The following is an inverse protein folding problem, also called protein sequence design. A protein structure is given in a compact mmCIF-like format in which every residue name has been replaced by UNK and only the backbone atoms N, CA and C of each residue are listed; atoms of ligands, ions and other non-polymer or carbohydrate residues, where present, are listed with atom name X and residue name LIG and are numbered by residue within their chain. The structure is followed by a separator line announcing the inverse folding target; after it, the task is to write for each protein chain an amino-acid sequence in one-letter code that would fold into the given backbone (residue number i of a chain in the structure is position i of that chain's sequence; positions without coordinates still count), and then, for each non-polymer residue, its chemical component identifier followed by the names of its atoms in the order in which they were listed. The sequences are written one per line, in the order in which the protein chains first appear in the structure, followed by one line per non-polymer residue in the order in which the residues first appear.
data_IF_068438283289
#
_entry.id   IF_068438283289
#
_cell.length_a   1.000
_cell.length_b   1.000
_cell.length_c   1.000
_cell.angle_alpha   90.00
_cell.angle_beta   90.00
_cell.angle_gamma   90.00
#
_symmetry.space_group_name_H-M   'P 1'
#
loop_
_entity.id
_entity.type
_entity.pdbx_description
1 polymer ?
#
# COMPACT_ATOMS: atom_id res chain seq x y z
N UNK A 1 25.13 -15.69 24.35
CA UNK A 1 23.74 -15.78 24.83
C UNK A 1 22.99 -15.25 23.48
N UNK A 2 22.71 -15.41 22.81
CA UNK A 2 21.46 -14.90 21.94
C UNK A 2 20.55 -14.29 22.20
N UNK A 3 20.67 -12.81 21.89
CA UNK A 3 19.43 -11.92 22.62
C UNK A 3 18.62 -11.81 21.39
N UNK A 4 17.57 -12.59 22.36
CA UNK A 4 16.26 -12.53 21.72
C UNK A 4 15.92 -11.69 20.50
N UNK A 5 16.06 -11.77 19.25
CA UNK A 5 15.01 -10.42 18.49
C UNK A 5 14.12 -10.03 18.80
N UNK A 6 14.39 -8.64 18.89
CA UNK A 6 13.11 -7.53 19.52
C UNK A 6 12.41 -7.09 18.48
N UNK A 7 10.95 -7.48 18.75
CA UNK A 7 9.93 -7.18 17.19
C UNK A 7 8.76 -6.37 18.31
N UNK A 8 9.08 -4.77 17.79
CA UNK A 8 7.84 -3.72 17.86
C UNK A 8 7.26 -3.47 16.84
N UNK A 9 5.62 -2.91 17.12
CA UNK A 9 4.73 -2.51 16.25
C UNK A 9 4.55 -1.05 16.87
N UNK A 10 5.08 -0.33 16.30
CA UNK A 10 5.15 1.02 16.08
C UNK A 10 3.84 2.10 15.33
N UNK A 11 3.33 3.14 15.31
CA UNK A 11 3.19 3.94 14.06
C UNK A 11 4.28 4.91 13.72
N UNK A 12 3.94 5.14 12.41
CA UNK A 12 5.30 5.86 11.85
C UNK A 12 5.09 7.21 12.22
N UNK A 13 6.29 7.31 12.03
CA UNK A 13 6.56 9.05 12.84
C UNK A 13 7.43 9.51 11.32
N UNK A 14 8.03 10.69 11.17
CA UNK A 14 8.54 11.68 10.27
C UNK A 14 9.60 11.00 9.74
N UNK A 15 10.67 10.29 10.78
CA UNK A 15 12.13 9.56 10.41
C UNK A 15 11.76 8.17 9.78
N UNK A 16 10.18 7.64 9.65
CA UNK A 16 10.30 6.56 8.83
C UNK A 16 9.31 6.95 7.37
N UNK A 17 8.95 8.19 7.29
CA UNK A 17 9.15 8.65 5.80
C UNK A 17 9.87 7.85 4.66
N UNK A 18 11.10 7.77 4.31
CA UNK A 18 11.96 6.67 3.37
C UNK A 18 11.61 5.50 3.53
N UNK A 19 11.53 4.80 5.07
CA UNK A 19 10.69 3.66 4.68
C UNK A 19 9.40 3.51 3.90
N UNK A 20 8.44 4.05 4.94
CA UNK A 20 6.77 4.56 4.21
C UNK A 20 6.89 4.67 1.98
N UNK A 21 7.69 5.39 1.87
CA UNK A 21 8.41 5.71 0.34
C UNK A 21 8.17 3.96 -0.03
N UNK A 22 9.21 3.49 0.64
CA UNK A 22 9.83 2.50 0.19
C UNK A 22 8.66 1.47 0.47
N UNK A 23 8.06 1.11 1.43
CA UNK A 23 6.71 -0.13 1.44
C UNK A 23 5.57 1.07 0.30
N UNK A 24 5.19 1.63 0.21
CA UNK A 24 4.22 2.20 -0.91
C UNK A 24 5.19 1.85 -2.12
N UNK A 25 5.99 1.89 -2.54
CA UNK A 25 6.33 1.39 -3.83
C UNK A 25 6.56 -0.47 -3.95
N UNK A 26 7.10 -1.19 -2.85
CA UNK A 26 6.77 -2.28 -3.20
C UNK A 26 5.72 -3.19 -3.16
N UNK A 27 4.78 -2.64 -2.29
CA UNK A 27 3.40 -3.16 -2.29
C UNK A 27 2.83 -2.92 -3.64
N UNK A 28 2.86 -1.45 -3.73
CA UNK A 28 2.32 -1.70 -5.79
C UNK A 28 3.02 -1.93 -6.34
N UNK A 29 4.23 -2.27 -6.44
CA UNK A 29 5.08 -3.43 -7.37
C UNK A 29 4.60 -5.53 -7.36
N UNK A 30 4.21 -5.24 -5.65
CA UNK A 30 3.85 -6.68 -5.78
C UNK A 30 4.68 -8.07 -5.58
N UNK A 31 4.24 -8.91 -6.89
CA UNK A 31 5.36 -9.53 -7.37
C UNK A 31 5.88 -9.05 -8.85
N UNK A 32 5.93 -8.09 -9.25
CA UNK A 32 5.81 -7.56 -10.09
C UNK A 32 7.17 -6.52 -10.44
N UNK A 33 8.41 -6.83 -11.80
CA UNK A 33 9.11 -5.37 -11.70
C UNK A 33 8.63 -4.21 -11.80
N UNK A 34 7.54 -3.46 -11.73
CA UNK A 34 7.23 -1.69 -12.04
C UNK A 34 5.98 -2.31 -11.28
N UNK A 35 5.36 -1.56 -10.61
CA UNK A 35 3.70 -0.97 -9.86
C UNK A 35 3.42 0.12 -10.87
N UNK A 36 2.20 0.85 -10.80
CA UNK A 36 1.92 2.03 -10.76
C UNK A 36 2.48 3.11 -10.74
N UNK A 37 3.17 3.51 -9.82
CA UNK A 37 4.06 4.35 -9.60
C UNK A 37 5.12 4.23 -10.53
N UNK A 38 5.86 3.63 -10.60
CA UNK A 38 7.01 3.51 -11.40
C UNK A 38 6.71 3.77 -12.96
N UNK A 39 4.77 3.29 -13.32
CA UNK A 39 4.98 3.50 -14.55
C UNK A 39 4.37 5.10 -14.75
N UNK A 40 3.50 5.70 -13.61
CA UNK A 40 2.98 6.68 -13.56
C UNK A 40 4.37 7.74 -13.93
N UNK A 41 5.08 7.61 -12.85
CA UNK A 41 6.53 8.64 -12.37
C UNK A 41 7.23 8.75 -13.07
N UNK A 42 7.82 7.37 -14.15
CA UNK A 42 8.68 7.25 -14.83
C UNK A 42 9.97 7.62 -14.33
N UNK A 43 11.42 7.41 -14.92
CA UNK A 43 12.46 7.50 -14.64
C UNK A 43 13.30 6.17 -13.55
N UNK A 44 14.25 6.23 -12.95
CA UNK A 44 14.75 5.65 -12.13
C UNK A 44 13.68 5.44 -10.40
N UNK A 45 14.31 4.01 -10.03
CA UNK A 45 13.55 4.09 -8.71
C UNK A 45 13.73 5.32 -7.91
N UNK A 46 14.81 5.93 -7.62
CA UNK A 46 15.39 6.81 -7.32
C UNK A 46 13.88 8.31 -7.21
N UNK A 47 13.95 8.74 -8.37
CA UNK A 47 13.23 9.36 -8.74
C UNK A 47 11.73 9.18 -8.02
N UNK A 48 11.39 7.97 -8.59
CA UNK A 48 10.20 7.07 -7.88
C UNK A 48 9.98 7.09 -6.10
N UNK A 49 11.20 6.68 -5.53
CA UNK A 49 11.03 6.72 -4.20
C UNK A 49 10.97 8.48 -3.61
N UNK A 50 11.84 9.28 -4.35
CA UNK A 50 11.57 10.53 -4.37
C UNK A 50 10.40 10.98 -4.42
N UNK A 51 9.52 11.02 -5.15
CA UNK A 51 8.34 11.58 -5.50
C UNK A 51 7.44 10.55 -4.43
N UNK A 52 7.65 9.52 -3.50
CA UNK A 52 6.67 8.97 -2.52
C UNK A 52 6.93 9.55 -1.24
N UNK A 53 8.56 9.65 -1.36
CA UNK A 53 8.86 10.19 0.44
C UNK A 53 8.07 11.50 0.52
N UNK A 54 8.02 12.77 -0.53
CA UNK A 54 7.34 13.60 -0.93
C UNK A 54 5.84 13.89 -0.66
N UNK A 55 5.20 12.49 -1.23
CA UNK A 55 3.86 12.35 -0.88
C UNK A 55 3.44 11.90 0.10
N UNK A 56 4.16 11.07 1.47
CA UNK A 56 4.11 10.59 2.74
C UNK A 56 3.93 11.55 3.26
N UNK A 57 4.60 12.89 3.04
CA UNK A 57 5.11 13.86 3.80
C UNK A 57 3.89 15.15 3.33
N UNK A 58 2.80 14.58 2.52
CA UNK A 58 1.64 16.10 2.00
C UNK A 58 1.40 16.80 3.26
N UNK A 59 0.61 17.98 2.90
CA UNK A 59 -0.13 18.65 3.61
C UNK A 59 -1.91 18.11 3.88
N UNK A 60 -2.07 17.62 2.42
CA UNK A 60 -3.27 16.65 2.37
C UNK A 60 -3.25 15.29 2.73
N UNK A 61 -3.79 15.05 3.97
CA UNK A 61 -4.23 13.68 4.44
C UNK A 61 -4.62 12.42 3.36
N UNK A 62 -4.20 11.50 2.81
CA UNK A 62 -4.49 10.20 2.24
C UNK A 62 -4.01 9.17 2.34
N UNK A 63 -4.51 7.73 1.88
CA UNK A 63 -3.85 6.95 2.08
C UNK A 63 -2.36 5.98 2.41
N UNK A 64 -1.82 6.88 1.50
CA UNK A 64 -0.11 7.17 1.61
C UNK A 64 0.79 8.18 2.53
N UNK A 65 -0.17 9.08 2.99
CA UNK A 65 0.02 9.37 3.97
C UNK A 65 0.96 8.61 5.67
N UNK A 66 2.47 8.96 6.02
CA UNK A 66 3.14 8.87 6.79
C UNK A 66 2.55 8.06 8.05
N UNK A 67 1.59 8.99 8.51
CA UNK A 67 0.60 8.84 9.83
C UNK A 67 -0.27 7.73 9.71
N UNK A 68 -0.55 7.00 8.79
CA UNK A 68 -1.45 6.08 8.93
C UNK A 68 -0.57 4.55 8.85
N UNK A 69 0.30 5.04 8.71
CA UNK A 69 1.40 3.35 8.65
C UNK A 69 1.36 3.19 10.33
N UNK A 70 1.27 1.45 10.52
CA UNK A 70 2.44 1.11 11.45
C UNK A 70 3.38 -0.24 10.97
N UNK A 71 4.66 0.55 11.72
CA UNK A 71 5.69 0.06 11.29
C UNK A 71 6.20 -0.93 12.03
N UNK A 72 6.36 -2.52 11.85
CA UNK A 72 7.51 -2.94 12.39
C UNK A 72 8.77 -3.09 12.60
N UNK A 73 9.49 -2.96 13.92
CA UNK A 73 10.60 -2.61 13.71
C UNK A 73 11.21 -4.06 14.76
N UNK A 74 12.28 -4.39 13.66
CA UNK A 74 13.10 -5.51 14.30
C UNK A 74 14.46 -5.25 15.14
N UNK A 75 14.60 -4.74 16.28
CA UNK A 75 15.90 -4.21 16.78
C UNK A 75 16.23 -2.82 16.56
N UNK A 76 15.18 -2.17 16.46
CA UNK A 76 15.23 -0.85 15.93
C UNK A 76 15.24 -0.49 14.31
N UNK A 77 14.95 -1.31 13.84
CA UNK A 77 15.54 -1.40 12.38
C UNK A 77 13.56 -1.32 11.99
N UNK A 78 13.25 -0.41 11.01
CA UNK A 78 11.92 -0.81 10.28
C UNK A 78 12.16 -2.04 9.34
N UNK A 79 11.19 -2.77 9.26
CA UNK A 79 11.29 -4.22 8.92
C UNK A 79 10.11 -4.78 7.36
N UNK A 80 8.70 -4.14 8.30
CA UNK A 80 7.15 -4.11 7.20
C UNK A 80 6.76 -3.08 7.80
N UNK A 81 5.75 -2.74 6.96
CA UNK A 81 4.67 -1.62 6.96
C UNK A 81 3.56 -2.00 6.45
N UNK A 82 2.18 -1.12 7.12
CA UNK A 82 0.95 -1.38 6.35
C UNK A 82 0.60 0.19 6.99
N UNK A 83 -0.84 0.51 5.69
CA UNK A 83 -1.59 1.31 6.41
C UNK A 83 -2.87 1.10 6.70
N UNK A 84 -4.02 1.78 7.22
CA UNK A 84 -5.19 1.79 7.50
C UNK A 84 -6.30 2.27 7.19
N UNK A 85 -6.97 2.50 6.62
CA UNK A 85 -8.00 4.43 6.60
C UNK A 85 -9.51 3.33 6.08
N UNK A 86 -10.35 4.23 6.08
CA UNK A 86 -11.74 4.23 5.60
C UNK A 86 -11.97 4.84 4.31
N UNK A 87 -12.26 4.53 3.33
CA UNK A 87 -12.20 4.98 2.02
C UNK A 87 -13.25 5.89 2.15
N UNK A 88 -14.32 6.02 2.65
CA UNK A 88 -15.31 7.70 2.79
C UNK A 88 -14.47 8.89 3.59
N UNK A 89 -13.43 8.46 4.16
CA UNK A 89 -12.63 9.76 4.36
C UNK A 89 -11.22 10.07 3.87
N UNK A 90 -10.72 9.20 3.37
CA UNK A 90 -9.26 8.79 2.52
C UNK A 90 -9.74 8.57 1.20
N UNK A 91 -10.47 8.55 0.50
CA UNK A 91 -10.87 8.08 -1.20
C UNK A 91 -9.96 8.94 -1.52
N UNK A 92 -10.22 8.16 -3.57
CA UNK A 92 -9.75 9.01 -4.65
C UNK A 92 -9.20 10.35 -4.44
N UNK A 93 -10.16 11.18 -4.03
CA UNK A 93 -10.32 12.67 -4.16
C UNK A 93 -9.02 13.19 -3.35
N UNK A 94 -8.98 12.17 -2.19
CA UNK A 94 -7.59 12.76 -1.17
C UNK A 94 -6.16 12.45 -1.80
N UNK A 95 -6.32 11.17 -2.50
CA UNK A 95 -5.02 10.94 -3.00
C UNK A 95 -4.56 11.78 -4.04
N UNK A 96 -5.55 12.34 -5.53
CA UNK A 96 -6.00 13.23 -6.22
C UNK A 96 -4.72 14.73 -5.52
N UNK A 97 -6.01 14.79 -4.83
CA UNK A 97 -4.76 16.03 -4.01
C UNK A 97 -4.02 16.48 -3.16
N UNK A 98 -3.46 14.88 -2.60
CA UNK A 98 -2.24 14.74 -2.67
C UNK A 98 -1.11 14.46 -3.74
N UNK A 99 -1.17 13.84 -4.86
CA UNK A 99 -0.54 14.15 -5.76
C UNK A 99 -0.11 15.53 -6.49
N UNK A 100 -1.66 16.48 -6.78
CA UNK A 100 -1.45 17.64 -7.28
C UNK A 100 -0.31 18.32 -6.33
N UNK A 101 -0.37 18.38 -5.11
CA UNK A 101 0.93 18.76 -4.00
C UNK A 101 2.28 18.52 -4.26
N UNK A 102 2.16 17.26 -4.63
CA UNK A 102 3.51 16.62 -5.03
C UNK A 102 4.60 17.19 -6.12
N UNK A 103 3.24 16.91 -7.51
CA UNK A 103 3.82 17.58 -8.67
C UNK A 103 4.05 19.47 -8.48
N UNK A 104 3.24 20.03 -7.91
CA UNK A 104 3.46 21.33 -7.57
C UNK A 104 5.01 21.29 -6.58
N UNK A 105 5.29 20.30 -5.97
CA UNK A 105 6.41 20.78 -4.66
C UNK A 105 7.50 20.17 -5.87
N UNK A 106 7.49 18.94 -6.24
CA UNK A 106 8.49 18.91 -7.17
C UNK A 106 8.53 19.15 -8.99
N UNK A 107 7.92 20.24 -9.13
CA UNK A 107 7.82 21.16 -10.47
C UNK A 107 7.60 19.94 -11.84
N UNK A 108 6.66 19.03 -11.32
CA UNK A 108 6.07 18.17 -12.39
C UNK A 108 5.39 18.97 -13.73
N UNK A 109 5.40 19.08 -14.84
CA UNK A 109 4.63 19.95 -16.17
C UNK A 109 3.45 19.69 -16.32
N UNK A 110 2.07 19.97 -16.72
CA UNK A 110 1.16 19.35 -17.02
C UNK A 110 1.29 18.22 -18.16
N UNK A 111 2.12 18.29 -18.87
CA UNK A 111 2.33 17.28 -19.64
C UNK A 111 2.84 15.95 -19.40
N UNK A 112 3.87 15.70 -18.24
CA UNK A 112 4.45 15.02 -17.60
C UNK A 112 3.20 14.30 -16.83
N UNK A 113 2.51 14.95 -16.06
CA UNK A 113 1.18 14.92 -15.46
C UNK A 113 0.32 13.89 -16.33
N UNK A 114 -0.04 14.21 -17.60
CA UNK A 114 -1.14 13.41 -18.35
C UNK A 114 -0.26 12.38 -18.82
N UNK A 115 1.05 12.69 -19.67
CA UNK A 115 1.84 11.30 -20.05
C UNK A 115 1.96 10.36 -19.19
N UNK A 116 2.25 10.42 -17.41
CA UNK A 116 2.23 9.90 -16.75
C UNK A 116 1.05 8.83 -16.42
N UNK A 117 -0.37 9.52 -16.44
CA UNK A 117 -1.53 9.48 -15.69
C UNK A 117 -1.31 8.13 -17.25
N UNK A 118 -2.23 8.64 -18.85
CA UNK A 118 -2.29 7.95 -19.92
C UNK A 118 -1.34 6.49 -19.87
N UNK A 119 0.27 6.24 -19.46
CA UNK A 119 0.92 5.05 -19.56
C UNK A 119 0.39 4.02 -17.97
N UNK A 120 -0.40 4.82 -16.93
CA UNK A 120 -0.64 4.06 -15.44
C UNK A 120 -1.92 3.58 -16.14
N UNK A 121 -3.14 4.37 -16.49
CA UNK A 121 -4.66 4.41 -16.69
C UNK A 121 -5.43 2.90 -16.20
N UNK A 122 -4.84 2.04 -17.15
CA UNK A 122 -4.93 0.64 -17.08
C UNK A 122 -5.35 0.34 -15.88
N UNK A 123 -4.86 0.78 -14.70
CA UNK A 123 -4.88 0.24 -13.17
C UNK A 123 -6.05 0.68 -13.05
N UNK A 124 -7.28 1.32 -13.51
CA UNK A 124 -8.63 1.24 -13.30
C UNK A 124 -9.41 0.43 -14.16
N UNK A 125 -9.11 -0.63 -14.81
CA UNK A 125 -9.50 -2.02 -15.04
C UNK A 125 -9.46 -2.79 -13.97
N UNK A 126 -8.79 -2.44 -12.97
CA UNK A 126 -8.76 -3.70 -11.45
C UNK A 126 -9.05 -3.12 -10.64
N UNK A 127 -9.56 -1.54 -10.43
CA UNK A 127 -10.10 -0.70 -9.10
C UNK A 127 -11.59 -2.00 -8.68
N UNK A 128 -11.75 -2.22 -7.55
CA UNK A 128 -12.66 -2.58 -6.70
C UNK A 128 -13.46 -1.72 -5.94
N UNK A 129 -14.99 -1.71 -5.90
CA UNK A 129 -15.48 -0.93 -4.69
C UNK A 129 -15.30 -1.78 -3.27
N UNK A 130 -14.94 -0.80 -2.38
CA UNK A 130 -15.30 -1.47 -1.06
C UNK A 130 -16.25 -1.17 -0.51
N UNK A 131 -16.71 -2.34 0.11
CA UNK A 131 -18.26 -2.38 0.96
C UNK A 131 -18.37 -1.33 1.98
N UNK A 132 -19.57 -0.42 1.96
CA UNK A 132 -19.37 0.98 3.02
C UNK A 132 -19.00 0.44 4.01
N UNK A 133 -18.14 1.41 4.61
CA UNK A 133 -18.01 1.53 6.56
C UNK A 133 -16.72 -0.10 6.48
N UNK A 134 -16.38 -0.46 4.97
CA UNK A 134 -15.20 -1.52 5.44
C UNK A 134 -13.95 -0.62 6.17
N UNK A 135 -13.28 -1.55 6.91
CA UNK A 135 -11.62 -0.73 7.26
C UNK A 135 -10.63 -1.23 6.06
N UNK A 136 -10.20 -0.32 5.12
CA UNK A 136 -8.95 -0.55 4.11
C UNK A 136 -8.06 -1.00 4.35
N UNK A 137 -7.01 -1.93 4.25
CA UNK A 137 -5.91 -2.58 4.30
C UNK A 137 -4.87 -2.50 3.79
N UNK A 138 -4.01 -1.35 3.37
CA UNK A 138 -3.26 -1.12 2.14
C UNK A 138 -2.17 -1.34 2.42
N UNK A 139 -0.91 -1.13 1.25
CA UNK A 139 0.55 -0.90 1.29
C UNK A 139 1.68 -1.73 1.74
N UNK A 140 0.70 -3.30 2.08
CA UNK A 140 1.60 -4.03 2.53
C UNK A 140 3.39 -4.50 2.31
N UNK A 141 4.10 -4.24 2.89
CA UNK A 141 5.53 -4.83 2.45
C UNK A 141 6.17 -5.56 3.91
N UNK A 142 7.23 -5.91 3.46
CA UNK A 142 8.14 -6.48 4.42
C UNK A 142 9.67 -6.74 3.11
N UNK A 143 11.01 -5.87 4.26
CA UNK A 143 12.10 -6.03 3.53
C UNK A 143 12.82 -7.84 3.60
N UNK A 144 13.04 -8.04 2.55
CA UNK A 144 13.37 -9.16 2.35
C UNK A 144 14.18 -9.90 3.05
N UNK A 145 15.11 -9.03 3.56
CA UNK A 145 16.21 -9.94 4.83
C UNK A 145 15.39 -10.46 6.29
N UNK A 146 14.28 -9.58 6.14
CA UNK A 146 12.63 -9.81 7.66
C UNK A 146 11.82 -10.72 7.11
N UNK A 147 11.51 -11.28 5.93
CA UNK A 147 10.59 -12.14 5.59
C UNK A 147 10.23 -13.09 6.21
N UNK A 148 9.43 -14.25 6.65
CA UNK A 148 8.86 -15.56 6.94
C UNK A 148 9.74 -14.98 8.35
N UNK A 149 9.35 -14.20 8.96
CA UNK A 149 9.48 -13.66 10.66
C UNK A 149 8.02 -13.54 11.20
N UNK A 150 6.42 -13.63 10.18
CA UNK A 150 5.55 -13.40 10.88
C UNK A 150 4.95 -11.91 11.40
N UNK A 151 5.65 -10.72 10.75
CA UNK A 151 5.80 -9.86 10.89
C UNK A 151 3.98 -9.22 9.93
N UNK A 152 4.04 -9.86 9.06
CA UNK A 152 2.93 -8.99 8.38
C UNK A 152 1.54 -9.35 9.06
N UNK A 153 1.67 -11.18 9.81
CA UNK A 153 0.73 -11.39 10.68
C UNK A 153 0.48 -10.87 11.80
N UNK A 154 1.29 -10.37 12.51
CA UNK A 154 1.02 -9.15 13.72
C UNK A 154 0.92 -7.84 13.15
N UNK A 155 1.26 -7.47 12.04
CA UNK A 155 0.77 -6.11 11.72
C UNK A 155 -0.92 -5.87 11.33
N UNK A 156 -1.29 -7.41 10.42
CA UNK A 156 -2.80 -7.39 10.40
C UNK A 156 -3.65 -7.19 11.32
N UNK A 157 -2.92 -7.93 12.54
CA UNK A 157 -3.50 -7.93 13.53
C UNK A 157 -4.36 -6.32 14.89
N UNK A 158 -2.28 -5.67 14.71
CA UNK A 158 -2.86 -4.66 15.24
C UNK A 158 -3.56 -3.17 14.61
N UNK A 159 -3.70 -3.89 13.18
CA UNK A 159 -4.48 -2.66 12.17
C UNK A 159 -5.96 -3.20 11.76
N UNK A 160 -6.40 -4.20 12.06
CA UNK A 160 -7.38 -4.76 12.79
C UNK A 160 -8.20 -4.77 13.90
N UNK A 161 -7.33 -4.54 14.74
CA UNK A 161 -7.77 -3.93 16.72
C UNK A 161 -7.97 -2.37 16.31
N UNK A 162 -7.39 -1.77 15.30
CA UNK A 162 -7.17 0.18 15.08
C UNK A 162 -8.55 0.01 14.21
N UNK A 163 -9.21 -0.71 13.43
CA UNK A 163 -10.60 -0.44 12.60
C UNK A 163 -11.63 -0.90 12.99
N UNK A 164 -11.52 -1.97 14.36
CA UNK A 164 -12.47 -2.28 15.34
C UNK A 164 -12.55 -1.16 16.05
N UNK A 165 -11.69 -0.16 16.84
CA UNK A 165 -11.74 0.64 17.83
C UNK A 165 -12.21 1.91 16.91
N UNK A 166 -12.12 1.78 15.85
CA UNK A 166 -12.99 2.93 14.60
C UNK A 166 -14.04 2.67 14.68
N UNK A 167 -14.91 1.43 15.05
CA UNK A 167 -15.93 0.90 14.67
C UNK A 167 -16.31 0.17 12.91
N UNK A 168 -15.30 0.06 12.31
CA UNK A 168 -15.14 -1.14 11.26
C UNK A 168 -16.01 -2.61 11.64
N UNK A 169 -16.99 -3.21 10.57
CA UNK A 169 -16.97 -4.69 10.86
C UNK A 169 -16.67 -5.41 10.28
N UNK A 170 -15.98 -4.99 9.29
CA UNK A 170 -15.36 -5.89 8.18
C UNK A 170 -14.10 -5.06 8.00
N UNK A 171 -12.95 -5.74 7.24
CA UNK A 171 -11.98 -5.22 6.85
C UNK A 171 -11.80 -6.22 5.27
N UNK A 172 -11.37 -4.81 4.55
CA UNK A 172 -10.70 -5.48 3.05
C UNK A 172 -9.57 -5.27 3.05
N UNK A 173 -8.75 -6.39 2.14
CA UNK A 173 -7.30 -6.03 1.48
C UNK A 173 -7.11 -6.42 0.02
N UNK A 174 -6.63 -6.28 -0.44
CA UNK A 174 -6.13 -6.15 -2.49
C UNK A 174 -4.95 -7.07 -2.39
N UNK A 175 -4.97 -7.50 -3.59
CA UNK A 175 -3.77 -8.30 -3.68
C UNK A 175 -3.91 -8.68 -5.48
N UNK A 176 -2.50 -8.69 -6.05
CA UNK A 176 -2.63 -8.82 -7.68
C UNK A 176 -2.65 -10.58 -7.43
N UNK A 177 -3.11 -10.78 -8.67
CA UNK A 177 -3.08 -12.44 -9.01
C UNK A 177 -2.16 -12.69 -9.48
N UNK A 178 -1.49 -13.58 -8.93
CA UNK A 178 -0.23 -14.40 -9.03
C UNK A 178 1.03 -14.04 -7.88
N UNK A 179 0.01 -12.97 -7.25
CA UNK A 179 1.16 -12.43 -5.38
C UNK A 179 0.20 -13.88 -4.60
N UNK A 180 1.02 -15.27 -4.75
CA UNK A 180 0.46 -16.48 -3.77
C UNK A 180 1.12 -15.93 -2.64
N UNK A 181 1.94 -15.47 -2.24
CA UNK A 181 2.60 -15.45 -0.94
C UNK A 181 1.94 -14.52 -0.49
N UNK A 182 1.91 -13.89 -0.60
CA UNK A 182 0.88 -12.56 -0.14
C UNK A 182 -1.09 -12.82 0.17
N UNK A 183 -1.31 -13.41 -0.74
CA UNK A 183 -3.20 -14.23 -0.48
C UNK A 183 -3.04 -15.28 0.50
N UNK A 184 -1.73 -15.86 0.69
CA UNK A 184 -1.74 -16.78 1.50
C UNK A 184 -1.50 -16.31 3.07
N UNK A 185 -0.59 -15.47 3.33
CA UNK A 185 -0.62 -14.36 4.39
C UNK A 185 -1.74 -13.86 5.20
N UNK A 186 -2.58 -12.84 3.74
CA UNK A 186 -4.02 -12.65 4.62
C UNK A 186 -5.12 -13.58 4.73
N UNK A 187 -5.17 -14.95 3.91
CA UNK A 187 -5.79 -15.73 4.19
C UNK A 187 -5.83 -16.61 5.36
N UNK A 188 -4.63 -16.88 6.04
CA UNK A 188 -4.26 -16.94 7.48
C UNK A 188 -4.72 -16.19 8.58
N UNK A 189 -4.56 -14.95 7.75
CA UNK A 189 -5.26 -14.15 9.07
C UNK A 189 -6.73 -13.89 8.78
N UNK A 190 -7.15 -14.85 8.40
CA UNK A 190 -8.93 -15.03 8.63
C UNK A 190 -9.36 -14.42 7.18
N UNK A 191 -8.70 -13.50 6.01
CA UNK A 191 -9.55 -12.34 5.05
C UNK A 191 -9.96 -13.97 4.20
N UNK A 192 -10.87 -14.09 3.15
CA UNK A 192 -11.49 -14.64 2.18
C UNK A 192 -11.61 -13.61 0.89
N UNK A 193 -11.28 -14.66 -0.28
CA UNK A 193 -11.42 -13.93 -1.60
C UNK A 193 -12.78 -13.92 -1.85
N UNK A 194 -13.32 -12.33 -2.41
CA UNK A 194 -14.79 -11.90 -2.31
C UNK A 194 -14.89 -11.40 -3.42
N UNK A 195 -14.11 -10.78 -4.13
CA UNK A 195 -14.28 -10.21 -5.83
C UNK A 195 -12.92 -10.54 -6.22
N UNK A 196 -12.83 -10.62 -7.97
CA UNK A 196 -11.56 -10.95 -8.85
C UNK A 196 -12.61 -10.42 -9.76
N UNK A 197 -11.22 -9.52 -10.45
CA UNK A 197 -11.37 -8.75 -11.44
C UNK A 197 -10.20 -8.68 -12.28
N UNK A 198 -10.44 -8.74 -13.53
CA UNK A 198 -9.19 -9.26 -14.74
C UNK A 198 -9.42 -8.14 -15.49
N UNK A 199 -8.57 -7.76 -16.07
CA UNK A 199 -8.55 -6.85 -17.74
C UNK A 199 -8.01 -7.20 -18.06
N UNK A 200 -7.57 -6.99 -19.88
CA UNK A 200 -6.43 -7.23 -20.11
C UNK A 200 -5.37 -6.20 -20.48
N UNK A 201 -6.14 -5.25 -20.69
CA UNK A 201 -4.96 -4.03 -20.45
C UNK A 201 -4.33 -4.07 -19.46
N UNK A 202 -4.92 -3.95 -18.37
CA UNK A 202 -3.71 -4.03 -17.22
C UNK A 202 -3.02 -5.12 -17.19
N UNK A 203 -2.81 -6.43 -17.69
CA UNK A 203 -2.39 -7.03 -18.11
C UNK A 203 -0.92 -7.19 -19.16
N UNK A 204 -1.71 -6.31 -20.27
CA UNK A 204 -0.51 -5.95 -21.09
C UNK A 204 0.08 -5.11 -20.55
N UNK A 205 -0.11 -4.31 -19.40
CA UNK A 205 0.16 -3.22 -19.27
C UNK A 205 2.23 -3.33 -17.76
N UNK A 206 1.06 -4.14 -17.21
CA UNK A 206 1.48 -4.24 -16.03
C UNK A 206 2.19 -6.03 -15.70
N UNK A 207 1.61 -6.88 -16.24
CA UNK A 207 1.92 -8.22 -16.38
C UNK A 207 1.28 -8.97 -15.67
N UNK A 208 -0.08 -8.77 -14.63
CA UNK A 208 -0.92 -9.42 -13.75
C UNK A 208 -2.12 -9.62 -15.00
N UNK A 209 -2.95 -10.96 -14.67
CA UNK A 209 -4.45 -10.86 -14.80
C UNK A 209 -5.50 -10.20 -14.46
N UNK A 210 -4.71 -9.66 -13.40
CA UNK A 210 -5.84 -8.61 -12.49
C UNK A 210 -5.70 -8.54 -11.02
N UNK A 211 -6.29 -8.23 -10.30
CA UNK A 211 -6.59 -8.53 -8.77
C UNK A 211 -7.56 -9.07 -8.20
N UNK A 212 -7.33 -9.79 -6.85
CA UNK A 212 -8.57 -10.02 -5.83
C UNK A 212 -8.36 -8.98 -4.74
N UNK A 213 -9.92 -9.01 -4.18
CA UNK A 213 -10.33 -8.31 -3.00
C UNK A 213 -10.71 -9.81 -2.27
N UNK A 214 -9.88 -9.58 -0.82
CA UNK A 214 -10.07 -10.07 0.50
C UNK A 214 -10.65 -9.68 1.18
N UNK A 215 -11.70 -9.73 2.20
CA UNK A 215 -12.52 -9.52 3.45
C UNK A 215 -12.44 -10.39 4.38
N UNK A 216 -12.68 -9.93 5.84
CA UNK A 216 -12.50 -10.16 6.48
C UNK A 216 -13.87 -9.55 7.54
N UNK A 217 -14.59 -10.60 8.82
CA UNK A 217 -15.35 -9.77 9.61
C UNK A 217 -14.72 -9.43 10.38
N UNK A 218 -14.89 -8.33 11.42
CA UNK A 218 -14.23 -7.76 12.36
C UNK A 218 -14.77 -8.29 13.41
#
# INVERSE_FOLDING_TARGET
MTTATEVQIVEARKEHIPFVAWVVMAANRSHLPKGMWDINVGGSEEDVLRYLEVLADTEQLHWAHYSLFKVAEVDGVPAAGMCGFFENELGPVSMMAGAAEVNQKIGRTPEDIAAGWERSKSIMGIIMEHEPGAWVVEHVATKPEFRRRGLVERLVHEMLEMGRKRGATTADIGVLIGNDPAQRAYEKCGFRVVIEKRDAEFERVYGSPGARMLRRAL
#
